data_IF_739324748403
#
_entry.id   IF_739324748403
#
_cell.length_a   1.000
_cell.length_b   1.000
_cell.length_c   1.000
_cell.angle_alpha   90.00
_cell.angle_beta   90.00
_cell.angle_gamma   90.00
#
_symmetry.space_group_name_H-M   'P 1'
#
loop_
_entity.id
_entity.type
_entity.pdbx_description
1 polymer ?
#
# COMPACT_ATOMS: atom_id res chain seq x y z
N UNK A 1 24.79 -13.43 3.98
CA UNK A 1 23.31 -12.55 3.71
C UNK A 1 22.85 -11.83 5.31
N UNK A 2 22.01 -11.14 4.69
CA UNK A 2 21.33 -10.42 6.34
C UNK A 2 20.26 -11.29 6.34
N UNK A 3 19.47 -10.09 7.62
CA UNK A 3 18.56 -11.09 7.75
C UNK A 3 17.21 -10.54 6.88
N UNK A 4 16.58 -11.09 5.89
CA UNK A 4 15.49 -11.14 5.18
C UNK A 4 13.99 -11.23 5.39
N UNK A 5 13.28 -10.29 5.25
CA UNK A 5 11.73 -10.45 5.78
C UNK A 5 10.77 -10.77 4.41
N UNK A 6 9.82 -11.31 3.92
CA UNK A 6 8.93 -11.07 2.72
C UNK A 6 7.85 -10.26 3.50
N UNK A 7 7.27 -9.70 3.15
CA UNK A 7 6.03 -8.37 3.45
C UNK A 7 5.39 -8.54 2.02
N UNK A 8 3.73 -9.20 2.33
CA UNK A 8 2.83 -8.40 1.06
C UNK A 8 2.20 -7.43 1.81
N UNK A 9 1.43 -6.77 0.37
CA UNK A 9 0.53 -5.73 1.08
C UNK A 9 -0.30 -5.02 0.03
N UNK A 10 -1.67 -4.67 0.71
CA UNK A 10 -3.17 -4.80 -0.02
C UNK A 10 -3.40 -3.12 -0.01
N UNK A 11 -3.18 -2.62 -1.02
CA UNK A 11 -3.18 -1.00 -1.48
C UNK A 11 -4.49 -0.83 -2.42
N UNK A 12 -5.35 -0.02 -2.16
CA UNK A 12 -6.45 0.33 -3.58
C UNK A 12 -5.61 0.58 -4.63
N UNK A 13 -6.49 0.18 -5.40
CA UNK A 13 -5.55 0.69 -6.98
C UNK A 13 -5.16 2.45 -7.17
N UNK A 14 -3.92 2.56 -7.58
CA UNK A 14 -3.30 3.88 -7.37
C UNK A 14 -3.02 4.07 -6.28
N UNK A 15 -2.55 3.50 -5.15
CA UNK A 15 -2.40 3.67 -3.54
C UNK A 15 -1.18 3.13 -3.56
N UNK A 16 -0.04 2.88 -4.61
CA UNK A 16 1.40 2.62 -4.36
C UNK A 16 1.95 1.15 -4.07
N UNK A 17 1.22 0.39 -4.66
CA UNK A 17 1.86 -1.20 -4.47
C UNK A 17 2.85 -1.31 -5.39
N UNK A 18 3.03 -1.07 -6.92
CA UNK A 18 4.07 -0.63 -7.38
C UNK A 18 5.35 -0.03 -7.24
N UNK A 19 5.04 1.27 -6.82
CA UNK A 19 6.21 1.98 -6.06
C UNK A 19 6.90 1.35 -4.75
N UNK A 20 6.17 0.48 -3.98
CA UNK A 20 6.34 -0.32 -2.73
C UNK A 20 7.15 -1.57 -3.34
N UNK A 21 6.89 -1.99 -4.25
CA UNK A 21 7.39 -3.72 -4.39
C UNK A 21 8.81 -3.51 -5.01
N UNK A 22 9.12 -2.23 -6.00
CA UNK A 22 10.19 -2.24 -6.52
C UNK A 22 10.62 -0.88 -5.57
N UNK A 23 10.70 -0.43 -4.78
CA UNK A 23 10.99 0.71 -3.63
C UNK A 23 12.89 0.44 -4.00
N UNK A 24 13.72 1.95 -4.43
CA UNK A 24 14.75 2.33 -3.52
C UNK A 24 14.90 2.94 -3.02
N UNK A 25 15.64 1.89 -1.31
CA UNK A 25 15.48 2.63 -0.02
C UNK A 25 16.34 3.51 -0.37
N UNK A 26 16.20 4.70 0.69
CA UNK A 26 16.77 5.58 1.05
C UNK A 26 17.90 5.36 2.21
N UNK A 27 17.75 4.24 3.17
CA UNK A 27 18.61 3.69 4.66
C UNK A 27 19.59 3.35 3.25
N UNK A 28 21.31 3.00 4.07
CA UNK A 28 22.22 2.75 3.81
C UNK A 28 22.04 1.17 4.38
N UNK A 29 22.75 0.40 3.18
CA UNK A 29 22.41 -1.07 3.69
C UNK A 29 21.41 -2.05 3.60
N UNK A 30 20.09 -1.22 3.34
CA UNK A 30 18.69 -1.82 3.20
C UNK A 30 18.69 -2.08 1.76
N UNK A 31 18.35 -3.48 1.12
CA UNK A 31 17.74 -3.69 0.06
C UNK A 31 16.33 -3.72 -0.17
N UNK A 32 15.77 -3.29 -0.79
CA UNK A 32 14.50 -4.13 -1.44
C UNK A 32 14.21 -5.10 -2.97
N UNK A 33 13.79 -6.28 -2.40
CA UNK A 33 13.54 -7.28 -3.82
C UNK A 33 12.22 -7.26 -4.11
N UNK A 34 11.97 -7.66 -5.38
CA UNK A 34 10.37 -7.11 -5.86
C UNK A 34 10.35 -8.78 -6.16
N UNK A 35 9.30 -9.68 -5.65
CA UNK A 35 8.21 -10.75 -5.66
C UNK A 35 7.44 -10.96 -6.80
N UNK A 36 6.65 -9.88 -6.68
CA UNK A 36 5.40 -9.44 -7.09
C UNK A 36 5.02 -7.98 -6.79
N UNK A 37 3.81 -7.08 -7.57
CA UNK A 37 3.25 -5.77 -7.26
C UNK A 37 2.26 -5.91 -7.37
N UNK A 38 0.92 -6.95 -7.55
CA UNK A 38 -0.37 -6.57 -7.90
C UNK A 38 -0.79 -7.77 -6.93
N UNK A 39 -0.90 -8.80 -7.56
CA UNK A 39 -1.78 -10.72 -7.14
C UNK A 39 -0.78 -11.40 -6.27
N UNK A 40 -1.13 -11.42 -5.10
CA UNK A 40 -0.42 -13.15 -4.47
C UNK A 40 -1.43 -14.00 -4.20
N UNK A 41 -1.39 -15.43 -4.34
CA UNK A 41 -1.44 -16.13 -3.63
C UNK A 41 -0.72 -17.10 -2.54
N UNK A 42 -1.40 -17.25 -1.66
CA UNK A 42 -1.04 -17.79 -0.11
C UNK A 42 -1.55 -18.94 0.52
N UNK A 43 -0.30 -20.07 0.55
CA UNK A 43 -1.26 -20.86 1.39
C UNK A 43 -0.13 -21.31 2.28
N UNK A 44 -0.39 -22.59 3.16
CA UNK A 44 0.47 -22.66 4.62
C UNK A 44 1.16 -23.75 4.34
N UNK A 45 2.43 -23.59 4.28
CA UNK A 45 3.49 -24.42 4.46
C UNK A 45 3.28 -25.82 5.17
N UNK A 46 4.44 -26.27 5.55
CA UNK A 46 4.29 -27.60 6.38
C UNK A 46 4.73 -27.14 7.41
N UNK A 47 5.45 -26.27 7.89
CA UNK A 47 5.79 -25.39 8.80
C UNK A 47 5.13 -24.76 9.45
N UNK A 48 3.83 -24.49 8.85
CA UNK A 48 2.80 -23.74 9.66
C UNK A 48 2.94 -22.27 9.04
N UNK A 49 3.92 -21.59 8.38
CA UNK A 49 3.78 -20.44 8.44
C UNK A 49 2.70 -20.41 6.68
N UNK A 50 2.65 -18.83 6.38
CA UNK A 50 1.77 -18.34 5.17
C UNK A 50 2.98 -18.34 4.37
N UNK A 51 3.22 -18.56 3.16
CA UNK A 51 3.82 -18.62 1.71
C UNK A 51 3.09 -18.09 0.96
N UNK A 52 3.94 -17.01 0.13
CA UNK A 52 3.12 -16.71 -0.90
C UNK A 52 3.84 -16.83 -2.24
N UNK A 53 3.52 -17.46 -3.74
CA UNK A 53 3.58 -16.63 -4.56
C UNK A 53 2.78 -15.77 -5.38
N UNK A 54 4.34 -14.93 -6.15
CA UNK A 54 3.11 -14.24 -7.86
C UNK A 54 2.48 -15.12 -8.68
N UNK A 55 1.77 -15.13 -9.04
CA UNK A 55 1.23 -15.71 -9.96
C UNK A 55 1.31 -15.19 -11.62
N UNK A 56 1.64 -13.93 -11.41
CA UNK A 56 1.68 -12.92 -12.44
C UNK A 56 3.46 -13.27 -13.13
N UNK A 57 3.32 -12.95 -14.24
CA UNK A 57 4.80 -12.88 -15.39
C UNK A 57 5.51 -11.93 -15.66
N UNK A 58 4.98 -10.66 -15.22
CA UNK A 58 4.67 -9.02 -15.71
C UNK A 58 4.48 -8.25 -14.48
N UNK A 59 4.60 -7.01 -15.26
CA UNK A 59 3.86 -6.03 -14.53
C UNK A 59 2.79 -5.03 -14.97
N UNK A 60 1.80 -4.41 -14.95
CA UNK A 60 0.89 -3.95 -15.81
C UNK A 60 0.08 -3.08 -14.96
N UNK A 61 1.47 -2.22 -14.78
CA UNK A 61 1.73 -0.89 -13.82
C UNK A 61 1.01 0.86 -14.83
N UNK A 62 0.80 1.19 -14.03
CA UNK A 62 -0.22 2.74 -14.01
C UNK A 62 1.75 3.83 -15.08
N UNK A 63 1.49 3.84 -15.96
CA UNK A 63 3.05 4.77 -16.27
C UNK A 63 2.68 6.31 -15.54
N UNK A 64 1.53 7.22 -15.87
CA UNK A 64 1.67 8.68 -15.51
C UNK A 64 1.98 8.94 -13.64
N UNK A 65 2.73 9.39 -13.57
CA UNK A 65 3.49 9.66 -12.35
C UNK A 65 4.77 8.65 -12.10
N UNK A 66 5.02 7.85 -12.78
CA UNK A 66 6.53 6.84 -12.84
C UNK A 66 7.34 8.07 -13.76
N UNK A 67 8.78 7.69 -12.68
CA UNK A 67 9.98 8.73 -13.39
C UNK A 67 11.05 8.25 -12.50
N UNK A 68 11.96 8.54 -13.05
CA UNK A 68 13.63 8.10 -11.83
C UNK A 68 13.67 9.03 -10.85
N UNK A 69 12.62 9.34 -10.62
CA UNK A 69 12.41 9.96 -9.18
C UNK A 69 11.29 9.32 -8.15
N UNK A 70 10.61 8.94 -8.79
CA UNK A 70 9.25 8.13 -8.24
C UNK A 70 9.44 6.40 -7.84
N UNK A 71 10.21 6.43 -9.07
CA UNK A 71 10.13 5.04 -9.74
C UNK A 71 11.31 4.11 -10.40
N UNK A 72 12.71 4.87 -10.11
CA UNK A 72 13.81 4.30 -10.97
C UNK A 72 14.15 2.90 -11.32
N UNK A 73 13.26 1.78 -10.66
CA UNK A 73 13.34 0.64 -10.48
C UNK A 73 12.47 0.21 -11.66
N UNK A 74 11.18 0.79 -11.48
CA UNK A 74 10.35 0.55 -13.32
C UNK A 74 10.90 0.78 -14.13
N UNK A 75 11.49 2.46 -14.09
CA UNK A 75 12.22 3.39 -15.48
C UNK A 75 12.85 2.03 -15.90
N UNK A 76 14.30 1.56 -15.06
CA UNK A 76 15.32 0.73 -15.60
C UNK A 76 14.78 -0.50 -16.58
N UNK A 77 13.71 -1.51 -15.87
CA UNK A 77 13.01 -2.24 -16.59
C UNK A 77 12.06 -1.96 -17.87
N UNK A 78 11.85 -0.52 -18.29
CA UNK A 78 10.76 -0.34 -19.71
C UNK A 78 11.99 0.32 -20.18
N UNK A 79 13.11 0.14 -20.58
CA UNK A 79 14.18 0.06 -21.34
C UNK A 79 13.80 -0.67 -22.83
N UNK A 80 13.35 -1.67 -22.61
CA UNK A 80 12.68 -2.65 -23.92
C UNK A 80 11.89 -3.75 -23.70
N UNK A 81 11.40 -4.44 -24.99
CA UNK A 81 10.16 -5.62 -24.65
C UNK A 81 9.46 -5.57 -23.71
N UNK A 82 8.25 -4.09 -23.77
CA UNK A 82 7.34 -3.39 -23.13
C UNK A 82 6.29 -2.71 -24.50
N UNK A 83 5.33 -3.29 -24.13
CA UNK A 83 3.92 -2.84 -24.47
C UNK A 83 3.76 -1.64 -24.09
N UNK A 84 3.29 -0.33 -24.19
CA UNK A 84 2.61 0.71 -24.01
C UNK A 84 1.16 1.46 -24.55
N UNK A 85 0.30 1.36 -23.73
CA UNK A 85 -0.94 1.90 -23.74
C UNK A 85 -1.35 3.04 -23.51
N UNK A 86 -1.87 3.94 -24.27
CA UNK A 86 -2.48 5.04 -24.32
C UNK A 86 -1.71 6.39 -23.67
N UNK A 87 -0.07 6.05 -23.62
CA UNK A 87 0.86 7.17 -23.65
C UNK A 87 1.03 8.14 -24.67
N UNK A 88 1.92 9.35 -24.15
CA UNK A 88 2.34 9.95 -25.78
C UNK A 88 3.30 9.36 -26.09
N UNK A 89 3.28 10.01 -27.39
CA UNK A 89 4.43 9.68 -28.44
C UNK A 89 5.31 10.61 -28.67
N UNK A 90 6.34 10.61 -28.42
CA UNK A 90 8.12 11.81 -28.70
C UNK A 90 8.22 11.37 -30.52
N UNK A 91 8.82 13.00 -31.22
CA UNK A 91 8.67 13.03 -32.04
C UNK A 91 9.74 12.06 -32.73
N UNK A 92 10.91 11.81 -31.85
CA UNK A 92 11.96 10.81 -32.22
C UNK A 92 11.64 9.15 -32.00
N UNK A 93 9.80 9.04 -31.71
CA UNK A 93 9.29 7.72 -31.36
C UNK A 93 9.41 7.28 -30.12
N UNK A 94 9.68 7.70 -28.91
CA UNK A 94 9.73 7.20 -28.14
C UNK A 94 8.56 7.82 -27.25
N UNK A 95 8.30 7.42 -26.08
CA UNK A 95 6.92 7.19 -25.41
C UNK A 95 7.14 8.61 -24.32
N UNK A 96 6.25 9.18 -23.96
CA UNK A 96 5.98 9.91 -22.68
C UNK A 96 5.00 9.84 -21.73
N UNK A 97 4.97 10.48 -20.77
CA UNK A 97 3.34 10.61 -19.72
C UNK A 97 3.90 11.85 -19.05
N UNK A 98 3.00 12.14 -18.38
CA UNK A 98 2.65 13.10 -17.10
C UNK A 98 3.54 12.71 -16.20
N UNK A 99 4.61 13.79 -16.01
CA UNK A 99 5.46 13.73 -14.13
C UNK A 99 6.72 12.46 -14.74
N UNK A 100 6.79 12.00 -16.10
CA UNK A 100 8.08 11.27 -16.38
C UNK A 100 8.88 12.16 -16.27
N UNK A 101 9.49 13.48 -16.60
CA UNK A 101 10.74 14.39 -16.72
C UNK A 101 9.95 15.68 -16.00
N UNK A 102 11.47 16.14 -15.71
CA UNK A 102 10.41 18.02 -15.17
C UNK A 102 10.47 19.17 -16.32
N UNK A 103 10.60 18.92 -17.59
CA UNK A 103 10.57 19.23 -18.43
C UNK A 103 9.76 18.86 -19.18
N UNK A 104 8.52 19.46 -19.89
CA UNK A 104 7.65 18.66 -20.73
C UNK A 104 8.29 19.04 -21.83
N UNK A 105 8.05 18.11 -23.14
CA UNK A 105 8.82 17.79 -24.38
C UNK A 105 7.91 19.34 -25.21
N UNK A 106 8.41 20.11 -26.01
CA UNK A 106 7.73 20.92 -26.72
C UNK A 106 6.52 20.56 -27.74
N UNK A 107 6.51 19.35 -28.10
CA UNK A 107 5.58 18.64 -29.10
C UNK A 107 6.14 17.54 -28.78
N UNK A 108 4.40 16.77 -28.86
CA UNK A 108 4.06 15.22 -28.36
C UNK A 108 3.15 15.05 -29.66
N UNK A 109 2.62 13.80 -29.58
CA UNK A 109 1.72 13.07 -30.44
C UNK A 109 1.14 12.50 -28.72
N UNK A 110 -0.86 13.23 -28.38
CA UNK A 110 -1.11 12.46 -27.48
C UNK A 110 -1.74 11.08 -27.72
N UNK A 111 -1.86 10.55 -26.43
CA UNK A 111 -2.80 9.04 -26.88
C UNK A 111 -3.91 8.98 -27.68
N UNK A 112 -4.93 10.09 -28.13
CA UNK A 112 -5.82 10.09 -28.98
C UNK A 112 -5.32 10.08 -30.41
N UNK A 113 -3.85 10.64 -30.63
CA UNK A 113 -3.50 10.88 -32.39
C UNK A 113 -2.90 12.12 -32.49
N UNK A 114 -3.58 13.24 -31.57
CA UNK A 114 -3.43 14.81 -31.76
C UNK A 114 -2.03 15.30 -31.13
N UNK A 115 -1.37 16.49 -31.85
CA UNK A 115 -0.57 17.23 -31.55
C UNK A 115 -0.40 17.23 -30.40
N UNK A 116 0.39 17.50 -29.62
CA UNK A 116 0.11 18.08 -28.35
C UNK A 116 1.55 19.02 -27.97
N UNK A 117 1.40 20.08 -27.17
CA UNK A 117 2.27 21.13 -26.53
C UNK A 117 2.17 21.13 -24.86
N UNK A 118 3.09 21.64 -24.42
CA UNK A 118 2.88 22.20 -23.01
C UNK A 118 1.95 22.60 -22.58
N UNK A 119 0.98 23.38 -23.79
CA UNK A 119 -0.13 24.68 -23.56
C UNK A 119 -1.18 24.15 -23.51
N UNK A 120 -1.28 22.68 -24.21
CA UNK A 120 -2.83 21.86 -24.25
C UNK A 120 -3.55 21.66 -23.22
N UNK A 121 -4.85 21.57 -22.82
CA UNK A 121 -5.55 21.80 -21.95
C UNK A 121 -5.97 20.22 -21.32
N UNK A 122 -5.57 19.26 -22.25
CA UNK A 122 -5.93 17.95 -22.53
C UNK A 122 -4.49 17.36 -22.06
N UNK A 123 -4.15 16.22 -21.14
CA UNK A 123 -2.96 15.54 -20.73
C UNK A 123 -2.54 14.98 -21.73
N UNK A 124 -1.31 14.39 -22.12
CA UNK A 124 -0.54 13.89 -23.41
C UNK A 124 -1.28 12.15 -22.90
N UNK A 125 -0.88 12.03 -21.97
CA UNK A 125 -1.00 10.12 -21.91
C UNK A 125 -2.65 10.37 -21.13
N UNK A 126 -3.38 9.29 -21.13
CA UNK A 126 -4.21 8.97 -20.55
C UNK A 126 -4.19 8.60 -19.06
N UNK A 127 -4.68 9.40 -17.82
CA UNK A 127 -4.52 9.42 -16.43
C UNK A 127 -4.24 7.69 -15.80
N UNK A 128 -4.79 6.35 -16.66
CA UNK A 128 -4.87 5.34 -16.21
C UNK A 128 -3.79 4.42 -17.49
N UNK A 129 -3.27 5.40 -18.61
CA UNK A 129 -1.80 4.61 -19.36
C UNK A 129 -1.25 3.59 -18.34
N UNK A 130 -0.78 3.08 -19.37
CA UNK A 130 -0.37 1.48 -18.60
C UNK A 130 0.84 1.36 -19.31
N UNK A 131 2.11 0.77 -18.70
CA UNK A 131 3.39 -0.06 -19.42
C UNK A 131 2.95 -1.59 -19.16
N UNK A 132 3.18 -2.39 -19.95
CA UNK A 132 3.32 -3.74 -19.94
C UNK A 132 4.74 -4.29 -20.02
N UNK A 133 5.57 -5.05 -18.79
CA UNK A 133 6.65 -4.80 -18.94
C UNK A 133 6.95 -6.94 -18.23
N UNK A 134 8.07 -7.23 -18.61
CA UNK A 134 8.37 -8.82 -18.45
C UNK A 134 8.99 -8.43 -16.89
N UNK A 135 8.30 -9.38 -16.07
CA UNK A 135 9.11 -8.89 -14.46
C UNK A 135 10.54 -9.34 -14.56
N UNK A 136 11.23 -10.70 -15.14
CA UNK A 136 12.82 -10.94 -15.30
C UNK A 136 13.31 -9.36 -15.56
N UNK A 137 12.76 -8.28 -16.28
CA UNK A 137 13.41 -6.98 -16.85
C UNK A 137 14.03 -5.78 -15.40
N UNK A 138 13.04 -6.18 -14.25
CA UNK A 138 13.18 -5.36 -13.17
C UNK A 138 14.56 -5.38 -12.31
N UNK A 139 15.38 -4.73 -12.09
CA UNK A 139 16.65 -5.09 -12.18
C UNK A 139 16.82 -5.30 -10.29
N UNK A 140 15.76 -5.33 -9.31
CA UNK A 140 15.49 -5.31 -8.52
C UNK A 140 14.91 -7.07 -7.96
N UNK A 141 14.29 -7.72 -9.27
CA UNK A 141 13.50 -8.92 -9.01
C UNK A 141 14.31 -9.44 -7.99
N UNK A 142 13.44 -10.43 -7.18
CA UNK A 142 14.16 -11.46 -6.12
C UNK A 142 14.40 -12.46 -6.49
N UNK A 143 15.24 -13.45 -6.82
CA UNK A 143 15.77 -14.41 -7.45
C UNK A 143 15.01 -15.54 -6.91
N UNK A 144 14.17 -15.84 -6.19
CA UNK A 144 12.98 -16.31 -5.74
C UNK A 144 11.77 -16.76 -6.22
N UNK A 145 11.57 -15.34 -7.07
CA UNK A 145 10.06 -14.66 -7.19
C UNK A 145 9.66 -15.98 -8.26
N UNK A 146 10.32 -16.84 -9.23
CA UNK A 146 9.56 -17.76 -10.09
C UNK A 146 9.79 -19.25 -9.16
N UNK A 147 10.11 -18.84 -7.59
CA UNK A 147 10.27 -20.28 -7.02
C UNK A 147 8.59 -20.75 -6.69
N UNK A 148 8.26 -21.86 -6.70
CA UNK A 148 6.62 -22.67 -6.69
C UNK A 148 6.51 -23.08 -5.36
N UNK A 149 7.73 -23.05 -4.34
CA UNK A 149 7.42 -23.56 -2.89
C UNK A 149 7.22 -22.27 -2.40
N UNK A 150 7.17 -20.58 -3.06
CA UNK A 150 6.90 -19.18 -2.13
C UNK A 150 7.64 -19.20 -1.18
N UNK A 151 7.35 -17.32 -1.04
CA UNK A 151 8.06 -17.17 0.41
C UNK A 151 7.65 -16.99 1.41
N UNK A 152 8.42 -17.23 2.37
CA UNK A 152 7.37 -16.90 3.98
C UNK A 152 6.96 -15.45 4.61
N UNK A 153 5.95 -15.32 4.26
CA UNK A 153 5.35 -14.24 4.73
C UNK A 153 5.66 -13.62 6.18
N UNK A 154 6.10 -12.85 6.53
CA UNK A 154 6.33 -11.81 7.76
C UNK A 154 6.05 -11.33 8.31
N UNK A 155 5.13 -10.29 7.22
CA UNK A 155 4.22 -8.83 7.45
C UNK A 155 3.27 -9.32 6.19
N UNK A 156 2.31 -8.32 6.52
CA UNK A 156 0.76 -8.08 5.86
C UNK A 156 0.43 -6.82 5.88
N UNK A 157 0.48 -5.77 4.90
CA UNK A 157 -0.04 -4.76 4.90
C UNK A 157 -0.62 -4.39 4.51
N UNK A 158 -1.91 -3.46 5.50
CA UNK A 158 -3.34 -3.02 5.10
C UNK A 158 -2.79 -1.41 4.94
N UNK A 159 -3.38 -0.53 3.68
CA UNK A 159 -3.18 0.97 3.69
C UNK A 159 -3.95 1.18 2.36
N UNK A 160 -4.23 2.71 2.52
CA UNK A 160 -5.16 3.44 1.74
C UNK A 160 -4.65 5.21 1.83
N UNK A 161 -5.41 5.87 0.92
CA UNK A 161 -4.85 7.44 0.64
C UNK A 161 -5.82 7.50 1.97
N UNK A 162 -5.50 8.22 3.39
CA UNK A 162 -6.15 9.06 4.13
C UNK A 162 -5.29 10.43 4.27
N UNK A 163 -6.05 11.27 4.25
CA UNK A 163 -5.58 12.98 4.53
C UNK A 163 -5.50 12.96 6.01
N UNK A 164 -6.17 12.56 6.59
CA UNK A 164 -6.62 12.50 8.12
C UNK A 164 -6.90 11.42 9.18
N UNK A 165 -6.77 11.36 9.77
CA UNK A 165 -7.03 10.16 10.72
C UNK A 165 -6.26 9.38 11.92
N UNK A 166 -5.50 8.84 10.29
CA UNK A 166 -4.61 7.33 10.20
C UNK A 166 -3.52 7.67 10.47
N UNK A 167 -2.60 7.20 11.27
CA UNK A 167 -0.86 7.20 11.38
C UNK A 167 -0.04 7.08 10.40
N UNK A 168 0.89 7.31 10.55
CA UNK A 168 2.15 6.26 9.51
C UNK A 168 1.82 4.89 9.31
N UNK A 169 2.23 4.71 10.31
CA UNK A 169 2.23 2.62 10.73
C UNK A 169 1.73 2.72 12.13
N UNK A 170 0.69 1.70 12.24
CA UNK A 170 0.59 0.94 13.63
C UNK A 170 0.25 -0.58 13.14
N UNK A 171 0.84 -1.59 14.36
CA UNK A 171 0.81 -2.96 14.04
C UNK A 171 -0.58 -3.09 15.04
N UNK A 172 -1.42 -4.16 14.71
CA UNK A 172 -2.42 -5.27 14.71
C UNK A 172 -2.16 -5.79 16.12
N UNK A 173 -3.39 -6.13 17.06
CA UNK A 173 -3.00 -6.55 18.60
C UNK A 173 -2.42 -8.37 18.20
N UNK A 174 -3.67 -8.64 16.71
CA UNK A 174 -3.72 -9.94 16.79
C UNK A 174 -4.21 -10.29 15.67
N UNK A 175 -4.05 -11.01 14.91
CA UNK A 175 -4.89 -11.50 13.60
C UNK A 175 -6.19 -11.32 13.18
N UNK A 176 -7.30 -11.27 14.50
CA UNK A 176 -8.57 -11.30 14.41
C UNK A 176 -8.70 -9.17 13.83
N UNK A 177 -8.18 -8.67 14.86
CA UNK A 177 -7.56 -7.04 15.21
C UNK A 177 -7.35 -6.63 13.60
N UNK A 178 -6.48 -7.57 13.21
CA UNK A 178 -5.42 -7.05 11.69
C UNK A 178 -7.06 -7.17 10.52
N UNK A 179 -7.48 -8.35 10.76
CA UNK A 179 -8.42 -9.08 9.87
C UNK A 179 -9.69 -7.48 9.56
N UNK A 180 -9.93 -6.99 11.23
CA UNK A 180 -10.92 -5.93 11.13
C UNK A 180 -9.92 -4.64 10.77
N UNK A 181 -8.72 -3.95 10.57
CA UNK A 181 -8.20 -2.88 10.09
C UNK A 181 -8.23 -3.22 8.53
N UNK A 182 -8.08 -4.85 8.02
CA UNK A 182 -8.55 -5.26 6.64
C UNK A 182 -9.74 -4.65 6.05
N UNK A 183 -10.92 -4.99 6.96
CA UNK A 183 -12.20 -4.79 6.91
C UNK A 183 -12.88 -3.60 6.03
N UNK A 184 -11.59 -2.49 7.10
CA UNK A 184 -12.47 -1.14 7.59
C UNK A 184 -11.24 -0.05 6.13
N UNK A 185 -10.49 -0.61 6.09
CA UNK A 185 -10.36 -0.20 4.63
C UNK A 185 -10.77 0.92 4.26
N UNK A 186 -9.66 2.54 4.06
CA UNK A 186 -10.56 3.46 3.10
C UNK A 186 -9.76 4.01 2.69
N UNK A 187 -10.13 4.21 1.41
CA UNK A 187 -9.57 5.28 0.42
C UNK A 187 -9.84 6.26 -0.37
N UNK A 188 -9.51 7.57 -0.16
CA UNK A 188 -9.95 8.60 -1.36
C UNK A 188 -10.13 8.41 -2.83
N UNK A 189 -10.67 8.23 -3.39
CA UNK A 189 -10.96 7.83 -4.99
C UNK A 189 -10.31 8.19 -5.47
N UNK A 190 -9.21 7.58 -6.30
CA UNK A 190 -8.00 7.99 -7.29
C UNK A 190 -8.88 7.84 -8.68
N UNK A 191 -8.26 8.88 -10.22
CA UNK A 191 -8.88 8.46 -11.13
C UNK A 191 -8.85 7.29 -12.12
N UNK A 192 -8.39 6.13 -11.03
CA UNK A 192 -8.52 5.10 -11.54
C UNK A 192 -9.70 4.00 -11.20
N UNK A 193 -10.65 4.82 -10.25
CA UNK A 193 -11.89 3.91 -10.15
C UNK A 193 -13.23 5.08 -10.21
N UNK A 194 -14.00 4.71 -10.46
CA UNK A 194 -15.44 5.04 -11.21
C UNK A 194 -16.10 6.41 -9.94
N UNK A 195 -16.02 7.63 -10.16
CA UNK A 195 -16.39 7.92 -8.83
C UNK A 195 -15.81 9.29 -8.61
N UNK A 196 -16.19 10.30 -7.64
CA UNK A 196 -15.98 11.74 -7.84
C UNK A 196 -14.38 11.89 -6.75
N UNK A 197 -13.63 12.16 -7.70
CA UNK A 197 -11.92 12.54 -7.09
C UNK A 197 -11.91 12.95 -5.86
N UNK A 198 -11.37 12.16 -4.46
CA UNK A 198 -11.13 12.87 -3.10
C UNK A 198 -12.52 12.14 -2.46
N UNK A 199 -13.67 11.57 -2.58
CA UNK A 199 -14.69 10.97 -1.61
C UNK A 199 -14.34 10.17 -1.08
N UNK A 200 -13.76 9.91 0.48
CA UNK A 200 -13.72 9.03 0.73
C UNK A 200 -14.64 7.33 0.73
N UNK A 201 -13.95 6.38 0.13
CA UNK A 201 -14.68 5.24 -0.41
C UNK A 201 -14.45 4.04 0.58
N UNK A 202 -14.62 3.13 1.38
CA UNK A 202 -14.40 1.59 1.72
C UNK A 202 -13.62 1.34 0.92
N UNK A 203 -12.66 0.18 0.64
CA UNK A 203 -12.12 -0.48 0.37
C UNK A 203 -11.72 -1.76 0.91
N UNK A 204 -12.34 -2.64 1.70
CA UNK A 204 -11.50 -3.36 2.15
C UNK A 204 -10.91 -4.57 1.69
N UNK A 205 -9.82 -4.85 2.57
CA UNK A 205 -8.56 -5.62 1.83
C UNK A 205 -7.66 -5.31 0.49
N UNK A 206 -8.29 -3.88 0.03
CA UNK A 206 -8.05 -3.14 -1.02
C UNK A 206 -9.03 -4.72 -2.48
N UNK A 207 -9.88 -5.27 -2.20
CA UNK A 207 -10.54 -6.14 -2.33
C UNK A 207 -12.13 -6.01 -3.18
N UNK A 208 -12.88 -4.94 -3.03
CA UNK A 208 -13.82 -4.45 -3.10
C UNK A 208 -14.07 -4.79 -4.70
N UNK A 209 -13.50 -4.53 -5.39
CA UNK A 209 -13.61 -4.85 -7.03
C UNK A 209 -13.78 -6.34 -7.36
N UNK A 210 -12.74 -6.84 -6.58
CA UNK A 210 -12.05 -8.04 -7.27
C UNK A 210 -12.63 -9.36 -6.45
N UNK A 211 -13.41 -9.23 -5.39
CA UNK A 211 -13.82 -10.02 -4.18
C UNK A 211 -14.84 -11.23 -5.18
N UNK A 212 -14.67 -12.48 -5.17
CA UNK A 212 -15.38 -13.26 -6.07
C UNK A 212 -16.71 -14.10 -5.88
N UNK A 213 -16.61 -13.81 -4.65
CA UNK A 213 -17.85 -13.77 -3.29
C UNK A 213 -18.41 -12.88 -2.19
N UNK A 214 -19.48 -13.47 -1.32
CA UNK A 214 -19.55 -12.67 -0.61
C UNK A 214 -18.34 -11.90 0.83
N UNK A 215 -18.28 -10.53 0.68
CA UNK A 215 -17.61 -9.79 1.07
C UNK A 215 -16.99 -10.01 2.81
N UNK A 216 -18.30 -10.52 3.11
CA UNK A 216 -18.50 -10.55 4.35
C UNK A 216 -18.07 -12.20 4.91
N UNK A 217 -18.77 -13.31 3.68
CA UNK A 217 -17.95 -14.41 3.75
C UNK A 217 -16.52 -14.56 3.40
N UNK A 218 -16.21 -13.76 2.96
CA UNK A 218 -14.16 -13.23 2.15
C UNK A 218 -13.91 -13.00 3.88
N UNK A 219 -14.27 -12.33 4.64
CA UNK A 219 -14.05 -11.54 5.98
C UNK A 219 -14.07 -13.26 7.37
N UNK A 220 -14.88 -13.73 6.93
CA UNK A 220 -15.01 -15.28 7.74
C UNK A 220 -14.07 -16.07 7.26
N UNK A 221 -13.22 -15.96 6.13
CA UNK A 221 -12.31 -16.80 5.42
C UNK A 221 -11.19 -16.48 6.50
N UNK A 222 -11.14 -15.09 6.03
CA UNK A 222 -10.07 -14.83 7.12
C UNK A 222 -9.74 -14.77 8.37
N UNK A 223 -10.66 -14.79 9.56
CA UNK A 223 -11.11 -14.92 10.57
C UNK A 223 -10.67 -16.77 10.50
N UNK A 224 -11.19 -17.11 9.84
CA UNK A 224 -10.68 -19.20 9.95
C UNK A 224 -9.33 -19.01 9.45
N UNK A 225 -8.48 -18.70 8.71
CA UNK A 225 -7.02 -18.33 8.46
C UNK A 225 -6.60 -18.83 9.68
N UNK A 226 -6.64 -17.51 10.58
CA UNK A 226 -6.40 -16.96 12.28
C UNK A 226 -6.46 -18.53 13.38
N UNK A 227 -7.26 -19.44 12.64
CA UNK A 227 -7.92 -20.04 14.00
C UNK A 227 -7.34 -21.61 14.03
N UNK A 228 -6.41 -22.17 12.50
CA UNK A 228 -5.65 -22.91 12.17
C UNK A 228 -4.99 -23.12 13.08
N UNK A 229 -4.99 -24.43 13.59
CA UNK A 229 -3.80 -25.24 14.61
C UNK A 229 -2.76 -25.24 13.36
N UNK A 230 -1.86 -24.71 14.64
CA UNK A 230 -0.40 -24.71 13.97
C UNK A 230 0.14 -23.73 13.29
N UNK A 231 -1.20 -22.65 13.00
CA UNK A 231 -0.72 -21.88 12.05
C UNK A 231 0.53 -20.48 12.98
N UNK A 232 1.64 -19.98 11.98
CA UNK A 232 2.23 -19.70 12.23
C UNK A 232 2.34 -17.80 11.34
N UNK A 233 1.20 -17.18 11.83
CA UNK A 233 0.55 -15.96 11.36
C UNK A 233 2.05 -14.91 11.16
N UNK A 234 1.54 -14.23 9.98
CA UNK A 234 2.26 -13.32 9.71
C UNK A 234 1.60 -11.71 10.86
N UNK A 235 2.75 -11.15 10.94
CA UNK A 235 2.15 -9.93 11.35
C UNK A 235 1.34 -9.14 11.01
N UNK A 236 -0.21 -8.07 11.04
CA UNK A 236 -0.58 -7.14 10.48
C UNK A 236 -0.33 -5.60 10.73
N UNK A 237 0.27 -5.14 9.58
CA UNK A 237 0.21 -3.60 9.99
C UNK A 237 -0.71 -2.64 8.84
N UNK A 238 -1.24 -1.58 9.72
CA UNK A 238 -1.72 -0.87 8.77
C UNK A 238 -1.11 0.59 8.47
N UNK A 239 -0.89 0.91 7.23
CA UNK A 239 0.03 1.64 7.15
C UNK A 239 -0.62 3.06 5.81
N UNK A 240 -0.07 4.54 6.49
CA UNK A 240 -1.21 5.62 5.77
C UNK A 240 0.11 6.47 5.43
N UNK A 241 1.06 6.72 3.67
CA UNK A 241 1.64 7.75 3.11
C UNK A 241 0.81 8.91 3.12
N UNK A 242 -0.26 8.80 3.24
CA UNK A 242 -0.89 10.09 2.32
C UNK A 242 -1.61 11.12 3.73
N UNK A 243 -1.26 10.90 5.49
CA UNK A 243 -1.46 12.28 5.89
C UNK A 243 -0.84 13.31 5.74
N UNK A 244 -1.56 14.73 5.58
CA UNK A 244 -1.76 15.89 5.28
C UNK A 244 -1.80 16.65 6.64
N UNK A 245 -1.02 17.66 6.77
CA UNK A 245 -1.34 18.87 7.76
C UNK A 245 -2.14 19.51 7.22
N UNK A 246 -2.35 20.96 7.99
CA UNK A 246 -3.68 21.64 8.40
C UNK A 246 -3.32 22.42 6.96
N UNK A 247 -2.03 23.01 6.28
CA UNK A 247 -1.77 23.37 5.06
C UNK A 247 -2.46 22.54 3.95
N UNK A 248 -2.49 21.31 3.92
CA UNK A 248 -2.65 20.01 2.57
C UNK A 248 -1.71 19.81 1.85
N UNK A 249 -0.59 20.12 2.74
CA UNK A 249 0.69 19.39 2.35
C UNK A 249 1.10 18.01 3.19
N UNK A 250 1.73 17.17 1.95
CA UNK A 250 1.91 15.26 2.98
C UNK A 250 3.18 15.73 4.04
N UNK A 251 2.88 15.21 4.96
CA UNK A 251 3.53 15.22 6.16
C UNK A 251 4.28 14.01 6.21
N UNK A 252 4.30 12.92 5.26
CA UNK A 252 5.67 11.78 5.17
C UNK A 252 5.79 12.15 3.67
N UNK A 253 7.32 12.46 3.09
CA UNK A 253 7.94 12.56 1.98
C UNK A 253 7.34 11.36 0.77
N UNK A 254 7.14 10.21 1.72
CA UNK A 254 6.93 8.69 0.75
C UNK A 254 7.93 7.84 0.16
N UNK A 255 7.58 7.68 -0.99
CA UNK A 255 8.50 7.25 -2.39
C UNK A 255 9.56 6.11 -1.15
N UNK A 256 10.96 6.01 -1.79
CA UNK A 256 12.05 5.37 -1.24
C UNK A 256 12.62 5.78 0.66
N UNK A 257 11.52 6.71 1.04
CA UNK A 257 11.41 6.76 2.56
C UNK A 257 10.66 6.30 3.29
N UNK A 258 9.58 5.94 2.65
CA UNK A 258 8.95 4.21 3.28
C UNK A 258 9.78 3.30 3.69
N UNK A 259 10.85 3.08 3.12
CA UNK A 259 12.18 2.24 3.86
C UNK A 259 12.15 2.56 5.31
N UNK A 260 12.38 3.80 5.76
CA UNK A 260 12.06 4.02 7.21
C UNK A 260 11.22 2.98 8.08
N UNK A 261 10.01 3.33 7.44
CA UNK A 261 8.83 2.21 7.59
C UNK A 261 8.84 0.77 7.56
N UNK A 262 9.33 0.42 6.63
CA UNK A 262 9.36 -0.74 6.62
C UNK A 262 10.77 -1.06 7.36
N UNK A 263 11.86 -0.47 7.85
CA UNK A 263 12.85 -0.66 8.59
C UNK A 263 12.04 -1.46 9.99
N UNK A 264 11.10 -0.37 10.35
CA UNK A 264 10.38 -0.73 11.54
C UNK A 264 9.76 -1.71 11.81
N UNK A 265 9.15 -2.10 10.48
CA UNK A 265 8.42 -3.00 10.55
C UNK A 265 9.16 -4.45 10.59
N UNK A 266 9.97 -4.19 10.06
CA UNK A 266 10.92 -5.73 9.82
C UNK A 266 11.90 -5.94 11.28
N UNK A 267 11.74 -4.28 12.00
CA UNK A 267 12.74 -4.72 13.16
C UNK A 267 11.23 -5.47 14.18
N UNK A 268 10.30 -4.60 14.16
CA UNK A 268 8.99 -4.96 14.51
C UNK A 268 8.77 -6.81 14.53
N UNK A 269 9.01 -7.41 13.74
CA UNK A 269 8.81 -8.80 13.25
C UNK A 269 9.84 -9.49 13.94
N UNK A 270 11.14 -9.03 13.64
CA UNK A 270 12.31 -9.82 14.43
C UNK A 270 12.62 -9.28 16.28
N UNK A 271 11.79 -8.44 16.52
CA UNK A 271 11.51 -8.38 18.01
C UNK A 271 12.56 -7.71 18.67
N UNK A 272 12.88 -6.43 17.29
CA UNK A 272 14.06 -5.49 18.05
C UNK A 272 13.80 -4.12 18.68
N UNK A 273 12.38 -4.11 18.39
CA UNK A 273 12.18 -2.20 18.52
C UNK A 273 10.34 -3.31 19.48
N UNK A 274 9.98 -2.11 20.31
CA UNK A 274 8.91 -2.66 21.10
C UNK A 274 7.50 -2.04 20.70
N UNK A 275 7.41 -0.25 19.87
CA UNK A 275 6.53 0.16 19.78
C UNK A 275 5.86 0.79 21.27
N UNK A 276 4.59 1.12 20.86
CA UNK A 276 3.81 2.19 22.11
C UNK A 276 2.13 1.53 21.83
N UNK A 277 2.53 1.05 23.16
CA UNK A 277 0.46 0.32 22.95
C UNK A 277 -0.65 1.57 22.75
N UNK A 278 -1.67 1.51 22.12
CA UNK A 278 -2.35 2.70 21.87
C UNK A 278 -4.14 2.06 21.39
N UNK A 279 -4.89 2.79 21.61
CA UNK A 279 -6.02 2.65 21.10
C UNK A 279 -6.49 1.87 19.93
N UNK A 280 -5.74 2.19 18.95
CA UNK A 280 -5.76 1.55 17.45
C UNK A 280 -5.30 0.28 17.51
N UNK A 281 -4.23 0.22 18.04
CA UNK A 281 -2.66 -1.28 17.91
C UNK A 281 -1.49 -0.47 19.07
N UNK A 282 -0.87 -0.83 18.14
CA UNK A 282 0.87 -0.66 18.37
C UNK A 282 1.30 0.35 17.23
N UNK A 283 2.14 1.24 17.93
CA UNK A 283 2.47 2.66 17.03
C UNK A 283 4.26 2.47 17.03
N UNK A 284 5.13 2.88 16.84
CA UNK A 284 6.14 3.29 16.52
C UNK A 284 6.61 4.27 17.71
N UNK A 285 7.66 3.75 18.83
CA UNK A 285 7.97 4.82 20.26
C UNK A 285 8.86 5.57 19.58
N UNK A 286 8.93 6.47 20.73
CA UNK A 286 10.35 7.50 20.11
C UNK A 286 11.23 7.11 19.77
N UNK A 287 11.78 7.58 19.00
CA UNK A 287 13.13 7.21 18.49
C UNK A 287 13.32 5.65 17.55
N UNK A 288 12.27 5.00 17.74
CA UNK A 288 12.09 3.37 16.79
C UNK A 288 11.98 3.58 15.26
N UNK A 289 11.55 4.91 14.53
CA UNK A 289 12.16 5.50 13.45
C UNK A 289 13.02 5.83 13.02
N UNK A 290 13.84 5.56 12.08
CA UNK A 290 14.78 5.81 12.03
C UNK A 290 14.95 7.02 10.89
N UNK A 291 15.48 8.51 11.43
CA UNK A 291 14.74 9.46 10.40
C UNK A 291 16.45 10.21 10.23
N UNK A 292 17.30 9.41 10.41
CA UNK A 292 18.90 9.75 10.13
C UNK A 292 18.61 10.44 8.75
N UNK A 293 19.48 11.70 8.47
CA UNK A 293 19.21 12.44 6.85
C UNK A 293 18.07 12.84 6.41
N UNK A 294 16.50 12.42 7.43
CA UNK A 294 15.47 12.86 7.01
C UNK A 294 15.11 14.10 7.35
N UNK A 295 14.53 15.66 6.68
CA UNK A 295 14.28 16.23 7.05
C UNK A 295 12.91 16.65 7.76
N UNK A 296 12.19 16.12 8.42
CA UNK A 296 10.50 15.96 9.24
C UNK A 296 10.75 17.23 10.50
N UNK A 297 9.73 18.25 10.72
CA UNK A 297 9.34 18.51 11.83
C UNK A 297 8.76 17.68 12.51
N UNK A 298 9.09 18.77 14.20
CA UNK A 298 8.76 17.65 15.30
C UNK A 298 7.09 17.53 15.33
N UNK A 299 6.08 18.52 14.83
CA UNK A 299 4.81 18.05 14.48
C UNK A 299 4.32 17.62 13.74
N UNK A 300 5.16 17.55 12.41
CA UNK A 300 4.88 16.83 11.41
C UNK A 300 4.80 15.51 12.25
N UNK A 301 5.85 15.03 12.65
CA UNK A 301 6.47 13.69 13.01
C UNK A 301 5.34 13.05 14.67
N UNK A 302 4.86 13.93 15.27
CA UNK A 302 4.28 13.94 16.34
C UNK A 302 2.64 13.80 15.63
N UNK A 303 2.56 13.82 15.17
CA UNK A 303 1.16 14.18 13.51
C UNK A 303 1.17 12.60 13.38
N UNK A 304 2.07 12.01 12.62
CA UNK A 304 2.16 11.28 12.19
C UNK A 304 2.18 10.04 12.78
N UNK A 305 2.76 10.23 14.42
CA UNK A 305 3.07 9.29 14.99
C UNK A 305 1.90 9.22 16.29
N UNK A 306 0.74 9.37 16.28
CA UNK A 306 -0.46 9.86 17.53
C UNK A 306 -1.65 9.72 17.15
N UNK A 307 -2.40 9.14 17.93
CA UNK A 307 -3.65 8.74 17.54
C UNK A 307 -4.93 9.72 17.43
N UNK A 308 -5.34 10.23 16.88
CA UNK A 308 -6.53 11.38 16.33
C UNK A 308 -7.77 10.60 17.27
N UNK A 309 -7.86 10.58 18.49
CA UNK A 309 -9.30 9.85 19.12
C UNK A 309 -10.34 10.85 18.82
N UNK A 310 -10.38 11.49 18.63
CA UNK A 310 -11.49 12.05 18.13
C UNK A 310 -11.91 12.09 16.79
N UNK A 311 -11.21 12.15 15.64
CA UNK A 311 -11.14 11.60 14.40
C UNK A 311 -11.53 9.99 14.12
N UNK A 312 -11.28 9.13 15.04
CA UNK A 312 -11.32 7.72 15.15
C UNK A 312 -12.54 8.12 15.71
N UNK A 313 -13.17 8.31 16.75
CA UNK A 313 -14.55 8.04 17.28
C UNK A 313 -15.52 8.17 15.96
N UNK A 314 -14.91 10.16 15.47
CA UNK A 314 -15.95 9.80 13.65
C UNK A 314 -16.10 9.01 13.11
N UNK A 315 -15.29 7.92 12.96
CA UNK A 315 -15.15 6.92 12.01
C UNK A 315 -16.05 5.68 12.57
N UNK A 316 -16.09 5.63 13.68
CA UNK A 316 -16.91 4.15 13.84
C UNK A 316 -18.53 4.19 13.67
N UNK A 317 -19.41 5.67 13.85
CA UNK A 317 -20.81 5.34 12.91
C UNK A 317 -20.76 5.08 11.32
N UNK A 318 -19.86 5.40 10.68
CA UNK A 318 -19.39 5.19 9.47
C UNK A 318 -19.37 3.26 8.99
N UNK A 319 -18.21 2.77 10.15
CA UNK A 319 -17.82 1.68 9.77
C UNK A 319 -19.17 0.99 9.59
N UNK A 320 -20.14 1.34 10.97
CA UNK A 320 -21.37 0.77 11.40
C UNK A 320 -22.24 0.64 10.55
N UNK A 321 -22.33 1.52 9.75
CA UNK A 321 -23.40 2.11 8.62
C UNK A 321 -22.55 1.30 7.42
N UNK A 322 -21.25 1.27 7.58
CA UNK A 322 -20.92 -0.11 6.07
C UNK A 322 -21.18 -1.27 6.24
N UNK A 323 -20.97 -1.83 7.63
CA UNK A 323 -21.39 -3.33 8.38
C UNK A 323 -22.43 -3.56 8.40
N UNK A 324 -23.80 -2.82 8.71
CA UNK A 324 -24.74 -2.79 8.52
C UNK A 324 -25.69 -3.57 6.88
N UNK A 325 -24.72 -3.67 5.68
CA UNK A 325 -25.47 -3.77 4.58
C UNK A 325 -24.65 -5.46 4.31
N UNK A 326 -23.81 -5.65 4.89
CA UNK A 326 -23.70 -6.99 5.32
C UNK A 326 -24.80 -8.06 5.84
N UNK A 327 -25.64 -7.60 6.66
CA UNK A 327 -26.56 -7.83 7.20
C UNK A 327 -26.27 -9.43 7.93
N UNK A 328 -26.92 -10.33 7.74
CA UNK A 328 -26.76 -11.83 8.56
C UNK A 328 -25.14 -12.51 8.23
N UNK A 329 -24.64 -12.48 6.82
CA UNK A 329 -23.19 -12.60 6.42
C UNK A 329 -21.90 -12.04 7.19
N UNK A 330 -22.31 -10.79 8.11
CA UNK A 330 -21.11 -9.64 8.43
C UNK A 330 -20.63 -10.65 9.46
N UNK A 331 -19.30 -10.93 10.05
CA UNK A 331 -18.86 -11.31 11.19
C UNK A 331 -18.80 -10.60 12.40
N UNK A 332 -19.58 -11.62 13.60
CA UNK A 332 -19.96 -11.12 14.74
C UNK A 332 -18.41 -10.63 15.43
N UNK A 333 -17.30 -11.39 15.07
CA UNK A 333 -16.02 -11.15 15.60
C UNK A 333 -15.66 -9.55 15.10
N UNK A 334 -15.96 -9.20 14.19
CA UNK A 334 -15.24 -7.60 13.33
C UNK A 334 -16.54 -6.68 14.03
N UNK A 335 -17.67 -7.03 14.16
CA UNK A 335 -18.28 -5.81 14.70
C UNK A 335 -17.92 -6.03 16.74
N UNK A 336 -17.34 -6.84 17.03
CA UNK A 336 -16.99 -7.01 18.23
C UNK A 336 -15.68 -5.80 18.43
N UNK A 337 -14.88 -6.01 17.44
CA UNK A 337 -13.20 -5.42 17.12
C UNK A 337 -13.60 -4.30 17.29
N UNK A 338 -14.84 -3.64 16.18
CA UNK A 338 -15.18 -2.33 16.35
C UNK A 338 -15.77 -1.68 17.85
N UNK A 339 -16.50 -2.48 18.41
CA UNK A 339 -17.05 -2.13 19.74
C UNK A 339 -15.63 -1.84 20.87
N UNK A 340 -14.98 -2.77 20.81
CA UNK A 340 -13.72 -3.10 21.39
C UNK A 340 -12.92 -1.67 21.17
N UNK A 341 -12.27 -1.61 20.01
CA UNK A 341 -12.10 -0.04 19.39
C UNK A 341 -12.61 1.50 19.74
N UNK A 342 -14.03 1.37 20.19
CA UNK A 342 -14.77 2.18 20.46
C UNK A 342 -14.41 2.29 21.89
N UNK A 343 -14.40 1.16 23.13
CA UNK A 343 -14.44 1.21 24.42
C UNK A 343 -12.74 1.82 24.32
N UNK A 344 -11.70 1.61 23.87
CA UNK A 344 -10.15 2.02 23.76
C UNK A 344 -10.44 2.96 23.78
N UNK A 345 -11.19 3.89 22.48
CA UNK A 345 -11.37 5.00 22.26
C UNK A 345 -11.54 5.87 23.13
N UNK A 346 -12.48 6.05 23.91
CA UNK A 346 -13.24 6.71 24.96
C UNK A 346 -12.78 6.05 25.86
N UNK A 347 -11.72 5.21 26.70
CA UNK A 347 -10.67 5.50 27.72
C UNK A 347 -9.90 6.12 27.68
N UNK A 348 -9.85 6.59 25.98
CA UNK A 348 -7.91 7.14 26.41
C UNK A 348 -8.28 8.90 26.14
N UNK A 349 -9.55 9.53 25.95
CA UNK A 349 -9.61 10.44 25.40
C UNK A 349 -10.41 11.24 26.97
#
# INVERSE_FOLDING_TARGET
AGDSKYIAAAFPSACGKTNLAMLQPTLEGWAIETVGDDICWMKFGEDGRLYAINPEAGFFGVAPGTSEKSNPNAMAGLTGNCIFTNVARTDEGDVWWEGMTDEKPAHLIDWRGNDWTPESEAEAAHPNARFTAPAGQCPVIAREWEDPDGVPISAILFGGRRATVVPLVHEARDWAHGTFLGSIISSEKTAAAAGTVGELRRDPMAMLPFCGYNMADYWSHWLEIGRREGARLPRIFYVNWFRKGDEGEFLWPGFGENSRVLKWIHDRCGEKVCGVETPIGVLPGRGELDLEGLEIGDAALETLTTVDVEGWLSEIPKIRDDYARFGKHMPAELVAELDKLEARLRAAG
#
